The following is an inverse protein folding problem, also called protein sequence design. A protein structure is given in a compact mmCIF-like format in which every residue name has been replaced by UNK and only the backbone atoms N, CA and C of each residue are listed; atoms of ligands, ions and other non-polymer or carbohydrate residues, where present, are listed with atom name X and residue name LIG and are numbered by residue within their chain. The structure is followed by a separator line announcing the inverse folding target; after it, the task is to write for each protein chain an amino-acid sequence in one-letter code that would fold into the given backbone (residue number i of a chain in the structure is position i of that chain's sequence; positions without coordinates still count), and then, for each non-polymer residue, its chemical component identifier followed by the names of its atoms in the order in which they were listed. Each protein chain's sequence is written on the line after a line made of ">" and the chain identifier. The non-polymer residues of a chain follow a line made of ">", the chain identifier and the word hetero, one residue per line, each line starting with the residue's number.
data_IF_438136502177
#
_entry.id   IF_438136502177
#
_cell.length_a   1.000
_cell.length_b   1.000
_cell.length_c   1.000
_cell.angle_alpha   90.00
_cell.angle_beta   90.00
_cell.angle_gamma   90.00
#
_symmetry.space_group_name_H-M   'P 1'
#
loop_
_entity.id
_entity.type
_entity.pdbx_description
1 polymer ?
#
# COMPACT_ATOMS: atom_id res chain seq x y z
N UNK A 1 -43.73 35.06 -19.45
CA UNK A 1 -42.73 33.42 -19.46
C UNK A 1 -41.49 34.26 -18.94
N UNK A 2 -40.51 34.22 -17.44
CA UNK A 2 -39.55 34.59 -17.26
C UNK A 2 -38.65 33.66 -17.92
N UNK A 3 -37.70 34.49 -18.65
CA UNK A 3 -36.64 33.55 -19.11
C UNK A 3 -35.32 33.77 -18.04
N UNK A 4 -35.04 32.55 -17.46
CA UNK A 4 -34.06 32.32 -16.55
C UNK A 4 -32.89 32.47 -17.34
N UNK A 5 -31.33 32.84 -17.29
CA UNK A 5 -30.22 32.70 -18.19
C UNK A 5 -29.47 31.96 -17.27
N UNK A 6 -29.10 30.85 -18.03
CA UNK A 6 -28.22 29.94 -17.24
C UNK A 6 -26.85 30.24 -17.13
N UNK A 7 -26.78 30.66 -15.79
CA UNK A 7 -25.43 30.91 -15.11
C UNK A 7 -24.60 29.96 -15.57
N UNK A 8 -23.34 30.15 -16.48
CA UNK A 8 -22.39 28.83 -16.66
C UNK A 8 -21.42 29.45 -15.69
N UNK A 9 -21.74 28.33 -14.49
CA UNK A 9 -20.16 28.72 -13.48
C UNK A 9 -18.99 28.23 -14.24
N UNK A 10 -18.05 28.96 -14.36
CA UNK A 10 -16.90 29.25 -15.15
C UNK A 10 -16.09 28.36 -13.96
N UNK A 11 -16.05 27.36 -13.57
CA UNK A 11 -15.00 26.95 -12.58
C UNK A 11 -14.00 27.22 -12.32
N UNK A 12 -13.55 27.94 -11.53
CA UNK A 12 -12.24 28.39 -11.68
C UNK A 12 -10.65 27.52 -11.94
N UNK A 13 -10.22 26.83 -12.68
CA UNK A 13 -9.68 25.30 -12.68
C UNK A 13 -8.14 25.53 -11.81
N UNK A 14 -7.87 26.67 -11.12
CA UNK A 14 -6.40 26.77 -10.16
C UNK A 14 -7.13 26.16 -8.83
N UNK A 15 -8.26 27.04 -8.65
CA UNK A 15 -8.98 26.28 -7.24
C UNK A 15 -8.64 24.85 -7.35
N UNK A 16 -9.45 24.26 -8.27
CA UNK A 16 -9.58 23.18 -8.00
C UNK A 16 -8.44 22.44 -8.46
N UNK A 17 -7.69 22.77 -8.80
CA UNK A 17 -6.20 21.52 -8.92
C UNK A 17 -5.34 21.94 -7.90
N UNK A 18 -5.76 23.30 -6.81
CA UNK A 18 -4.77 23.25 -5.69
C UNK A 18 -5.75 21.94 -4.88
N UNK A 19 -7.48 22.18 -5.04
CA UNK A 19 -7.92 21.32 -4.02
C UNK A 19 -7.66 19.99 -3.88
N UNK A 20 -7.48 19.28 -5.67
CA UNK A 20 -7.05 18.17 -5.77
C UNK A 20 -5.61 17.91 -5.11
N UNK A 21 -4.81 19.10 -5.31
CA UNK A 21 -2.96 18.58 -4.84
C UNK A 21 -3.28 18.43 -3.38
N UNK A 22 -4.42 19.46 -2.30
CA UNK A 22 -4.14 18.65 -0.95
C UNK A 22 -5.24 17.66 -0.49
N UNK A 23 -6.62 17.21 -1.49
CA UNK A 23 -6.60 16.20 -0.91
C UNK A 23 -5.77 14.84 -1.43
N UNK A 24 -4.99 14.92 -2.10
CA UNK A 24 -3.45 13.58 -2.97
C UNK A 24 -2.74 13.91 -1.74
N UNK A 25 -2.39 14.86 -1.50
CA UNK A 25 -1.45 15.06 0.16
C UNK A 25 -2.11 14.28 0.96
N UNK A 26 -3.21 14.75 1.06
CA UNK A 26 -3.84 14.50 2.90
C UNK A 26 -4.75 12.92 2.80
N UNK A 27 -4.58 12.84 1.75
CA UNK A 27 -4.76 10.65 1.26
C UNK A 27 -3.67 10.28 1.15
N UNK A 28 -2.91 10.56 1.13
CA UNK A 28 -1.51 10.07 0.80
C UNK A 28 -1.13 10.17 1.89
N UNK A 29 -1.46 10.96 2.85
CA UNK A 29 -0.58 10.99 4.92
C UNK A 29 -1.17 9.90 5.26
N UNK A 30 -2.59 9.03 5.12
CA UNK A 30 -2.67 8.02 5.75
C UNK A 30 -1.59 6.47 5.66
N UNK A 31 -0.97 6.69 4.41
CA UNK A 31 -0.17 5.70 4.51
C UNK A 31 1.13 6.06 5.02
N UNK A 32 1.45 7.44 5.68
CA UNK A 32 2.00 7.77 6.33
C UNK A 32 2.54 7.08 7.89
N UNK A 33 0.72 7.70 8.32
CA UNK A 33 0.76 8.11 9.90
C UNK A 33 -0.12 6.47 10.16
N UNK A 34 -0.73 5.50 9.19
CA UNK A 34 -1.64 4.52 9.58
C UNK A 34 -0.54 3.24 9.55
N UNK A 35 0.86 3.31 9.56
CA UNK A 35 1.79 2.65 8.75
C UNK A 35 2.42 2.13 10.15
N UNK A 36 2.71 0.68 10.52
CA UNK A 36 4.12 -0.27 11.13
C UNK A 36 5.35 0.39 10.56
N UNK A 37 5.98 0.94 10.54
CA UNK A 37 7.70 1.36 10.29
C UNK A 37 8.42 -0.09 10.29
N UNK A 38 8.34 -0.42 10.91
CA UNK A 38 9.04 -2.34 11.28
C UNK A 38 8.74 -3.07 10.03
N UNK A 39 7.85 -2.85 9.97
CA UNK A 39 7.25 -4.20 8.93
C UNK A 39 6.50 -3.68 7.75
N UNK A 40 5.89 -2.43 8.06
CA UNK A 40 5.38 -2.25 6.53
C UNK A 40 4.23 -2.11 6.43
N UNK A 41 3.07 -2.90 7.46
CA UNK A 41 2.00 -3.28 7.59
C UNK A 41 1.03 -1.69 7.92
N UNK A 42 -0.30 -1.60 6.89
CA UNK A 42 -0.52 -0.44 6.94
C UNK A 42 -2.50 -0.74 8.15
N UNK A 43 -2.94 -0.22 8.87
CA UNK A 43 -3.86 -0.06 9.27
C UNK A 43 -5.57 -0.35 8.35
N UNK A 44 -6.29 -0.68 8.60
CA UNK A 44 -7.32 -0.84 7.63
C UNK A 44 -8.44 0.60 7.86
N UNK A 45 -8.33 1.35 9.22
CA UNK A 45 -8.79 2.37 9.36
C UNK A 45 -8.25 3.04 10.79
N UNK A 46 -8.29 4.29 10.38
CA UNK A 46 -7.86 5.43 11.70
C UNK A 46 -8.48 5.25 12.77
N UNK A 47 -9.71 3.89 13.67
CA UNK A 47 -10.10 3.89 15.05
C UNK A 47 -8.83 2.10 15.68
N UNK A 48 -8.77 2.76 16.95
CA UNK A 48 -7.73 2.61 17.86
C UNK A 48 -8.23 1.08 17.88
N UNK A 49 -6.60 0.45 17.63
CA UNK A 49 -6.64 -0.97 17.99
C UNK A 49 -7.33 -2.04 17.07
N UNK A 50 -7.34 -1.60 15.40
CA UNK A 50 -7.81 -2.22 14.32
C UNK A 50 -6.69 -3.13 13.77
N UNK A 51 -6.76 -4.44 13.53
CA UNK A 51 -5.28 -5.06 12.25
C UNK A 51 -5.25 -3.99 11.52
N UNK A 52 -3.85 -4.48 10.87
CA UNK A 52 -3.54 -4.51 9.48
C UNK A 52 -4.40 -4.94 8.38
N UNK A 53 -4.89 -4.05 6.87
CA UNK A 53 -5.02 -4.64 6.20
C UNK A 53 -4.26 -5.14 5.02
N UNK A 54 -4.27 -6.15 4.19
CA UNK A 54 -3.28 -6.57 3.08
C UNK A 54 -3.68 -5.69 1.87
N UNK A 55 -5.20 -5.54 1.87
CA UNK A 55 -5.17 -4.62 0.40
C UNK A 55 -4.72 -3.16 0.98
N UNK A 56 -5.02 -2.54 1.61
CA UNK A 56 -4.23 -1.33 2.40
C UNK A 56 -2.79 -1.17 2.05
N UNK A 57 -2.51 -2.16 2.74
CA UNK A 57 -0.68 -2.15 2.55
C UNK A 57 -0.15 -2.60 0.79
N UNK A 58 -1.00 -3.06 -0.08
CA UNK A 58 -0.87 -3.14 -1.29
C UNK A 58 -0.77 -1.74 -1.77
N UNK A 59 -2.21 -1.00 -1.39
CA UNK A 59 -2.48 0.52 -1.95
C UNK A 59 -1.27 1.65 -1.72
N UNK A 60 -0.57 1.40 -0.15
CA UNK A 60 0.38 1.53 0.25
C UNK A 60 1.45 1.92 -0.68
N UNK A 61 1.96 0.41 -0.91
CA UNK A 61 2.99 -0.01 -2.05
C UNK A 61 2.99 0.83 -3.37
N UNK A 62 1.83 1.04 -3.95
CA UNK A 62 1.59 1.62 -4.96
C UNK A 62 1.65 3.10 -5.07
N UNK A 63 1.25 3.66 -4.37
CA UNK A 63 1.27 5.09 -3.89
C UNK A 63 2.33 5.81 -3.31
N UNK A 64 3.24 4.98 -2.61
CA UNK A 64 4.78 5.29 -2.78
C UNK A 64 5.72 6.03 -3.89
N UNK A 65 5.61 5.08 -5.00
CA UNK A 65 6.29 6.25 -6.10
C UNK A 65 5.31 7.41 -6.18
N UNK A 66 4.25 7.77 -6.36
CA UNK A 66 3.26 8.74 -6.56
C UNK A 66 3.74 9.74 -5.41
N UNK A 67 3.70 9.52 -4.02
CA UNK A 67 4.20 10.08 -3.09
C UNK A 67 5.58 11.03 -3.58
N UNK A 68 6.48 10.43 -4.12
CA UNK A 68 8.15 10.45 -4.47
C UNK A 68 8.18 11.48 -5.73
N UNK A 69 7.18 11.21 -6.76
CA UNK A 69 7.01 12.28 -8.04
C UNK A 69 6.34 13.38 -7.48
N UNK A 70 5.21 13.56 -6.69
CA UNK A 70 4.77 14.82 -6.02
C UNK A 70 5.43 15.04 -5.24
N UNK A 71 6.50 14.75 -4.62
CA UNK A 71 7.48 15.80 -3.30
C UNK A 71 6.89 15.58 -1.94
N UNK A 72 5.82 14.77 -2.17
CA UNK A 72 5.42 14.17 -0.71
C UNK A 72 6.25 13.47 0.04
N UNK A 73 7.64 12.43 -0.27
CA UNK A 73 8.51 11.70 0.42
C UNK A 73 9.91 11.25 -0.25
N UNK A 74 10.89 11.63 -0.17
CA UNK A 74 11.83 11.15 -0.53
C UNK A 74 12.15 9.90 -1.16
N UNK A 75 12.37 9.82 -1.90
CA UNK A 75 12.70 8.70 -2.72
C UNK A 75 13.50 7.65 -1.74
N UNK A 76 13.78 8.29 -1.32
CA UNK A 76 15.31 6.86 0.11
C UNK A 76 14.09 6.20 1.13
N UNK A 77 13.48 7.61 1.63
CA UNK A 77 12.08 6.96 2.82
C UNK A 77 10.98 5.87 1.98
N UNK A 78 11.32 6.18 1.05
CA UNK A 78 9.95 5.38 0.18
C UNK A 78 10.50 3.85 -0.24
N UNK A 79 11.84 4.03 -0.48
CA UNK A 79 12.89 2.56 -0.66
C UNK A 79 12.18 1.73 0.78
N UNK A 80 12.97 2.67 1.81
CA UNK A 80 13.42 2.11 3.07
C UNK A 80 11.62 1.75 3.53
N UNK A 81 10.77 1.90 3.24
CA UNK A 81 9.51 1.37 3.23
C UNK A 81 8.77 0.43 2.87
N UNK A 82 9.45 0.41 1.84
CA UNK A 82 9.10 -1.00 0.73
C UNK A 82 9.48 -1.74 1.00
N UNK A 83 11.30 -1.47 1.76
CA UNK A 83 12.04 -2.52 1.62
C UNK A 83 11.21 -3.34 3.17
N UNK A 84 10.62 -2.36 4.19
CA UNK A 84 10.21 -2.89 5.08
C UNK A 84 9.16 -4.12 4.90
N UNK A 85 8.33 -3.69 4.14
CA UNK A 85 6.82 -3.91 3.42
C UNK A 85 7.44 -5.77 3.03
N UNK A 86 8.28 -5.47 2.01
CA UNK A 86 8.46 -6.99 0.87
C UNK A 86 9.28 -7.86 2.00
N UNK A 87 10.99 -7.17 2.44
CA UNK A 87 11.16 -7.95 3.90
C UNK A 87 9.96 -9.00 4.66
N UNK A 88 9.19 -8.20 5.68
CA UNK A 88 8.03 -8.81 6.24
C UNK A 88 7.38 -10.11 5.14
N UNK A 89 6.79 -10.00 4.15
CA UNK A 89 6.10 -10.49 3.72
C UNK A 89 7.18 -12.03 2.97
N UNK A 90 8.11 -11.72 2.66
CA UNK A 90 9.15 -12.51 2.38
C UNK A 90 9.19 -13.58 3.64
N UNK A 91 9.60 -13.35 4.19
CA UNK A 91 10.05 -13.97 5.68
C UNK A 91 8.83 -14.36 6.73
N UNK A 92 7.98 -13.92 6.41
CA UNK A 92 6.66 -14.09 7.19
C UNK A 92 6.18 -15.64 7.22
N UNK A 93 5.60 -15.98 8.49
CA UNK A 93 4.97 -17.70 8.47
C UNK A 93 3.72 -17.57 7.29
N UNK A 94 4.27 -18.88 6.50
CA UNK A 94 3.55 -19.59 5.04
C UNK A 94 2.88 -21.19 5.55
N UNK A 95 1.83 -20.83 5.29
CA UNK A 95 1.21 -22.58 6.16
C UNK A 95 -0.17 -22.72 6.24
N UNK A 96 -0.17 -23.60 6.78
CA UNK A 96 -1.46 -24.14 7.18
C UNK A 96 -1.79 -23.88 8.54
N UNK A 97 -0.91 -23.21 9.69
CA UNK A 97 -0.87 -23.04 10.78
C UNK A 97 -2.49 -21.64 10.79
N UNK A 98 -3.14 -22.00 12.20
CA UNK A 98 -4.13 -21.01 12.17
C UNK A 98 -4.29 -19.28 12.13
N UNK A 99 -2.79 -18.90 12.52
CA UNK A 99 -2.60 -17.86 12.91
C UNK A 99 -1.47 -17.33 11.46
N UNK A 100 -1.11 -18.39 10.60
CA UNK A 100 0.13 -18.07 10.13
C UNK A 100 -0.32 -17.10 9.09
N UNK A 101 0.73 -16.18 8.62
CA UNK A 101 0.50 -14.50 8.17
C UNK A 101 -0.27 -14.88 6.90
N UNK A 102 -0.15 -15.99 5.55
CA UNK A 102 -0.50 -16.71 4.75
C UNK A 102 -0.67 -18.04 4.52
N UNK A 103 -0.72 -18.68 3.09
CA UNK A 103 -0.91 -19.61 2.97
C UNK A 103 -0.62 -20.15 1.52
N UNK A 104 0.21 -21.10 0.66
CA UNK A 104 0.21 -20.83 -0.71
C UNK A 104 0.66 -19.35 -1.19
N UNK A 105 1.66 -18.74 -0.49
CA UNK A 105 1.70 -17.03 -1.33
C UNK A 105 0.93 -16.18 -1.62
N UNK A 106 -0.39 -16.78 -0.83
CA UNK A 106 -1.49 -15.78 -0.62
C UNK A 106 -1.69 -15.18 0.76
N UNK A 107 -2.15 -13.88 1.32
CA UNK A 107 -2.69 -13.55 2.77
C UNK A 107 -3.47 -13.62 3.55
N UNK A 108 -4.01 -13.30 4.26
CA UNK A 108 -4.94 -13.46 4.91
C UNK A 108 -5.95 -12.18 5.26
N UNK A 109 -6.87 -11.82 4.90
CA UNK A 109 -7.35 -10.11 4.53
C UNK A 109 -6.76 -9.23 6.12
N UNK A 110 -6.76 -9.89 7.25
CA UNK A 110 -6.15 -9.29 8.31
C UNK A 110 -4.94 -9.82 9.18
N UNK A 111 -4.18 -8.79 9.38
CA UNK A 111 -3.15 -9.13 9.94
C UNK A 111 -2.86 -8.38 11.36
N UNK A 112 -2.51 -9.11 12.64
CA UNK A 112 -2.03 -8.40 13.62
C UNK A 112 -0.89 -7.41 13.15
N UNK A 113 -1.29 -6.12 13.52
CA UNK A 113 -0.60 -4.53 13.47
C UNK A 113 1.32 -5.13 13.83
N UNK A 114 1.45 -5.31 14.78
CA UNK A 114 2.79 -5.52 15.56
C UNK A 114 3.46 -7.14 15.17
N UNK A 115 2.60 -8.13 15.04
CA UNK A 115 2.93 -9.22 15.03
C UNK A 115 2.99 -10.14 13.72
N UNK A 116 2.16 -9.69 12.50
CA UNK A 116 1.79 -10.04 11.42
C UNK A 116 1.18 -11.00 11.18
N UNK A 117 1.00 -11.74 12.24
CA UNK A 117 -0.20 -12.74 12.21
C UNK A 117 -1.41 -12.66 11.99
N UNK A 118 -2.26 -13.90 12.06
CA UNK A 118 -3.62 -13.78 10.54
C UNK A 118 -4.67 -12.99 12.22
N UNK A 119 -5.12 -12.16 11.92
CA UNK A 119 -6.30 -11.46 12.94
C UNK A 119 -7.99 -12.36 12.68
N UNK A 120 -8.55 -12.40 13.64
CA UNK A 120 -9.62 -12.55 13.97
C UNK A 120 -10.70 -13.61 13.09
N UNK A 121 -9.57 -14.84 12.60
CA UNK A 121 -10.11 -15.91 12.14
C UNK A 121 -10.57 -15.34 10.29
N UNK A 122 -10.03 -14.34 10.09
CA UNK A 122 -10.78 -13.80 8.48
C UNK A 122 -10.22 -14.61 7.52
N UNK A 123 -10.65 -14.72 6.10
CA UNK A 123 -10.37 -15.71 5.08
C UNK A 123 -8.80 -15.15 4.64
N UNK A 124 -8.19 -16.23 3.81
CA UNK A 124 -7.35 -16.35 3.27
C UNK A 124 -8.00 -15.33 1.96
N UNK A 125 -7.32 -14.51 1.42
CA UNK A 125 -7.77 -13.28 0.30
C UNK A 125 -6.92 -13.29 -0.39
N UNK A 126 -7.98 -13.79 -1.58
CA UNK A 126 -6.67 -13.92 -3.03
C UNK A 126 -7.25 -12.94 -3.60
N UNK A 127 -8.23 -11.95 -3.33
CA UNK A 127 -8.22 -10.66 -3.86
C UNK A 127 -7.09 -9.78 -3.22
N UNK A 128 -6.95 -9.59 -1.60
CA UNK A 128 -6.03 -8.60 -1.59
C UNK A 128 -4.50 -9.04 -1.53
N UNK A 129 -4.62 -10.49 -1.33
CA UNK A 129 -3.39 -10.77 -2.17
C UNK A 129 -2.98 -10.27 -3.39
N UNK A 130 -4.10 -9.99 -4.26
CA UNK A 130 -3.76 -9.76 -5.47
C UNK A 130 -3.33 -7.96 -5.29
N UNK A 131 -4.28 -7.82 -4.93
CA UNK A 131 -3.36 -6.19 -4.71
C UNK A 131 -2.19 -5.64 -3.91
N UNK A 132 -2.13 -6.62 -3.23
CA UNK A 132 -1.23 -6.41 -2.30
C UNK A 132 0.57 -6.79 -3.20
N UNK A 133 0.33 -7.66 -4.15
CA UNK A 133 1.29 -8.24 -5.59
C UNK A 133 1.32 -6.92 -6.44
N UNK A 134 0.18 -6.31 -7.11
CA UNK A 134 0.37 -5.54 -7.65
C UNK A 134 0.74 -4.49 -6.88
N UNK A 135 1.04 -3.59 -5.84
CA UNK A 135 1.48 -2.63 -5.35
C UNK A 135 2.86 -3.16 -5.19
N UNK A 136 3.66 -4.36 -4.89
CA UNK A 136 4.82 -4.77 -4.89
C UNK A 136 5.72 -4.79 -6.00
N UNK A 137 5.28 -5.45 -7.07
CA UNK A 137 5.04 -5.02 -8.64
C UNK A 137 5.25 -3.80 -8.95
N UNK A 138 4.52 -2.97 -8.41
CA UNK A 138 4.41 -1.48 -9.46
C UNK A 138 5.71 -0.54 -8.69
N UNK A 139 5.40 -1.19 -7.03
CA UNK A 139 7.38 -0.82 -6.33
C UNK A 139 8.26 -1.19 -7.31
N UNK A 140 8.35 -2.17 -7.31
CA UNK A 140 9.46 -2.99 -7.91
C UNK A 140 9.85 -2.34 -9.20
N UNK A 141 8.79 -1.78 -10.34
CA UNK A 141 8.74 -1.39 -11.42
C UNK A 141 9.46 -0.30 -11.48
N UNK A 142 8.86 0.94 -10.46
CA UNK A 142 9.49 2.28 -10.03
C UNK A 142 10.69 2.50 -9.09
N UNK A 143 10.97 1.52 -8.64
CA UNK A 143 12.63 1.39 -7.70
C UNK A 143 13.73 0.75 -8.69
N UNK A 144 14.18 2.04 -9.69
CA UNK A 144 14.61 1.29 -11.10
C UNK A 144 16.25 1.44 -10.83
N UNK A 145 16.56 2.21 -9.85
CA UNK A 145 18.40 3.15 -9.70
C UNK A 145 19.63 1.48 -9.40
N UNK A 146 20.39 1.72 -9.95
CA UNK A 146 21.42 1.00 -9.42
C UNK A 146 22.01 1.36 -8.13
N UNK A 147 21.37 0.94 -7.11
CA UNK A 147 21.51 0.60 -5.79
C UNK A 147 21.08 -0.76 -5.31
N UNK A 148 21.55 -1.23 -3.82
CA UNK A 148 21.68 -2.45 -3.50
C UNK A 148 20.12 -2.60 -3.08
N UNK A 149 19.92 -0.98 -2.27
CA UNK A 149 18.33 -0.98 -1.95
C UNK A 149 17.49 -1.21 -2.94
N UNK A 150 17.39 -1.00 -4.05
CA UNK A 150 15.97 -0.69 -5.32
C UNK A 150 16.23 -2.44 -6.39
N UNK A 151 17.77 -2.78 -6.12
CA UNK A 151 17.89 -3.92 -6.31
C UNK A 151 17.05 -4.92 -5.70
N UNK A 152 17.30 -4.64 -4.43
CA UNK A 152 16.44 -5.83 -3.57
C UNK A 152 14.63 -5.47 -3.52
N UNK A 153 14.45 -4.53 -3.87
CA UNK A 153 12.87 -4.01 -3.88
C UNK A 153 12.50 -4.96 -5.10
N UNK A 154 13.30 -4.61 -6.54
CA UNK A 154 13.15 -5.93 -8.00
C UNK A 154 12.75 -7.23 -7.79
N UNK A 155 13.78 -7.86 -6.95
CA UNK A 155 14.00 -9.28 -6.75
C UNK A 155 12.96 -9.87 -6.03
N UNK A 156 13.01 -8.61 -4.53
CA UNK A 156 11.19 -9.74 -3.39
C UNK A 156 10.15 -9.53 -4.31
N UNK A 157 10.07 -8.00 -5.20
CA UNK A 157 8.63 -7.99 -5.66
C UNK A 157 8.62 -9.12 -6.44
N UNK A 158 9.52 -9.56 -7.68
CA UNK A 158 9.06 -10.46 -8.57
C UNK A 158 9.06 -11.86 -7.60
N UNK A 159 9.63 -12.43 -6.67
CA UNK A 159 9.87 -13.35 -5.91
C UNK A 159 8.70 -13.71 -5.42
N UNK A 160 7.70 -12.47 -4.55
CA UNK A 160 6.85 -12.46 -3.93
C UNK A 160 5.53 -12.95 -4.70
N UNK A 161 5.50 -12.17 -5.75
CA UNK A 161 4.32 -12.73 -7.01
C UNK A 161 4.62 -13.96 -7.35
N UNK A 162 5.74 -15.10 -7.77
CA UNK A 162 6.11 -15.92 -8.00
C UNK A 162 6.20 -16.93 -6.85
N UNK A 163 5.71 -16.63 -5.64
CA UNK A 163 5.24 -17.53 -4.95
C UNK A 163 4.05 -17.88 -4.61
N UNK A 164 2.77 -17.01 -5.68
CA UNK A 164 1.69 -16.93 -5.10
C UNK A 164 1.46 -18.62 -6.19
N UNK A 165 0.37 -19.18 -5.78
CA UNK A 165 -0.22 -20.37 -6.36
C UNK A 165 -1.34 -20.06 -7.10
N UNK A 166 -1.33 -19.71 -8.25
CA UNK A 166 -2.34 -19.12 -9.00
C UNK A 166 -3.45 -20.41 -9.32
#
# INVERSE_FOLDING_TARGET
>A
MRTHPFETHRFNTSAIEDDLAMLQRETFDYFIHEANPANGLILDKTEANWPASIAATGLALASYPVGVERGFMKRSAAAERTLATLRFFWNSPQGPDPDATGYHGFYYHFLNMQTGRRAWQCELSTIDSTFLLAGALAAGQYFDADTEAEAEIRSLAEALYGRADW
#
